data_IF_672179404571
#
_entry.id   IF_672179404571
#
_cell.length_a   1.000
_cell.length_b   1.000
_cell.length_c   1.000
_cell.angle_alpha   90.00
_cell.angle_beta   90.00
_cell.angle_gamma   90.00
#
_symmetry.space_group_name_H-M   'P 1'
#
loop_
_entity.id
_entity.type
_entity.pdbx_description
1 polymer ?
#
# COMPACT_ATOMS: atom_id res chain seq x y z
N UNK A 1 -13.42 7.10 -0.29
CA UNK A 1 -14.00 5.83 0.31
C UNK A 1 -15.19 5.97 1.30
N UNK A 2 -16.37 4.82 0.76
CA UNK A 2 -17.33 4.54 1.61
C UNK A 2 -17.14 4.53 2.62
N UNK A 3 -17.73 3.84 3.65
CA UNK A 3 -18.07 3.55 5.16
C UNK A 3 -18.13 1.78 5.07
N UNK A 4 -19.02 1.88 3.94
CA UNK A 4 -19.02 -0.14 3.55
C UNK A 4 -17.99 -0.12 3.06
N UNK A 5 -17.01 0.18 2.27
CA UNK A 5 -15.63 -0.10 1.46
C UNK A 5 -14.69 0.22 2.73
N UNK A 6 -14.72 0.66 3.62
CA UNK A 6 -13.86 0.85 4.58
C UNK A 6 -13.99 -0.82 5.77
N UNK A 7 -15.45 -1.00 5.79
CA UNK A 7 -15.38 -1.85 6.62
C UNK A 7 -14.82 -3.39 6.16
N UNK A 8 -15.17 -3.39 4.98
CA UNK A 8 -15.11 -5.03 4.00
C UNK A 8 -13.39 -4.91 4.39
N UNK A 9 -12.23 -4.29 4.51
CA UNK A 9 -11.34 -4.90 4.76
C UNK A 9 -10.75 -4.60 6.08
N UNK A 10 -11.41 -3.57 6.95
CA UNK A 10 -11.06 -3.10 8.82
C UNK A 10 -11.54 -4.63 9.29
N UNK A 11 -12.81 -4.82 9.01
CA UNK A 11 -13.06 -6.78 9.51
C UNK A 11 -12.10 -7.64 9.10
N UNK A 12 -11.11 -7.37 8.46
CA UNK A 12 -10.56 -8.48 7.93
C UNK A 12 -9.25 -8.47 8.41
N UNK A 13 -8.94 -7.53 9.78
CA UNK A 13 -7.71 -6.82 10.72
C UNK A 13 -8.28 -7.57 12.11
N UNK A 14 -7.33 -8.35 12.77
CA UNK A 14 -7.38 -8.95 14.03
C UNK A 14 -6.85 -8.22 15.49
N UNK A 15 -7.27 -9.06 16.52
CA UNK A 15 -6.75 -8.38 17.76
C UNK A 15 -5.21 -7.96 17.85
N UNK A 16 -4.49 -8.49 16.85
CA UNK A 16 -2.92 -7.99 16.77
C UNK A 16 -2.23 -6.74 15.56
N UNK A 17 -3.58 -6.52 15.90
CA UNK A 17 -3.73 -5.50 13.72
C UNK A 17 -3.17 -6.47 12.71
N UNK A 18 -3.09 -7.38 12.78
CA UNK A 18 -2.67 -8.47 11.56
C UNK A 18 -3.91 -8.31 10.63
N UNK A 19 -3.83 -8.76 9.01
CA UNK A 19 -4.82 -8.97 8.41
C UNK A 19 -4.02 -10.18 7.00
N UNK A 20 -4.63 -11.69 7.29
CA UNK A 20 -4.13 -12.18 6.09
C UNK A 20 -4.81 -11.91 4.85
N UNK A 21 -5.79 -10.97 4.92
CA UNK A 21 -6.09 -10.50 3.40
C UNK A 21 -5.00 -9.34 2.67
N UNK A 22 -4.39 -8.95 3.43
CA UNK A 22 -3.40 -7.43 3.40
C UNK A 22 -1.83 -8.40 3.30
N UNK A 23 -1.54 -9.36 3.89
CA UNK A 23 -0.81 -10.38 3.82
C UNK A 23 -0.25 -11.12 2.59
N UNK A 24 -1.61 -11.19 1.70
CA UNK A 24 -1.88 -11.81 0.59
C UNK A 24 -1.56 -10.63 -0.32
N UNK A 25 -1.91 -9.23 -0.54
CA UNK A 25 -1.48 -8.67 -1.22
C UNK A 25 0.10 -8.60 -1.33
N UNK A 26 0.34 -8.37 0.10
CA UNK A 26 2.21 -7.81 0.10
C UNK A 26 3.13 -9.24 -0.55
N UNK A 27 2.52 -9.83 -0.47
CA UNK A 27 3.00 -11.26 -1.37
C UNK A 27 3.85 -11.02 -2.82
N UNK A 28 3.33 -9.85 -3.77
CA UNK A 28 3.43 -8.88 -4.49
C UNK A 28 5.27 -8.36 -4.25
N UNK A 29 5.43 -7.99 -3.13
CA UNK A 29 6.94 -7.32 -2.96
C UNK A 29 7.78 -8.06 -2.16
N UNK A 30 9.06 -8.23 -1.59
CA UNK A 30 9.74 -8.81 -1.16
C UNK A 30 9.75 -8.06 0.48
N UNK A 31 9.60 -8.80 1.35
CA UNK A 31 9.06 -8.44 2.79
C UNK A 31 9.63 -9.60 3.73
N UNK A 32 9.56 -8.99 5.08
CA UNK A 32 10.26 -9.56 6.34
C UNK A 32 8.51 -10.37 7.10
N UNK A 33 8.39 -11.58 6.58
CA UNK A 33 7.33 -12.65 7.02
C UNK A 33 6.80 -11.69 8.30
N UNK A 34 5.95 -11.81 8.61
CA UNK A 34 5.13 -11.54 9.63
C UNK A 34 5.18 -10.20 10.53
N UNK A 35 6.04 -9.19 9.78
CA UNK A 35 6.42 -7.36 9.69
C UNK A 35 5.22 -7.00 9.20
N UNK A 36 3.95 -7.14 8.89
CA UNK A 36 2.73 -6.56 8.53
C UNK A 36 1.61 -6.14 9.79
N UNK A 37 1.45 -4.62 10.04
CA UNK A 37 0.90 -4.39 10.89
C UNK A 37 -0.70 -3.20 10.02
N UNK A 38 -1.61 -3.03 10.51
CA UNK A 38 -2.62 -2.61 9.80
C UNK A 38 -2.44 -0.97 10.81
N UNK A 39 -2.39 -0.32 10.18
CA UNK A 39 -2.13 1.19 10.46
C UNK A 39 -3.05 2.29 10.35
N UNK A 40 -3.92 2.46 9.43
CA UNK A 40 -5.46 3.21 9.00
C UNK A 40 -5.84 3.13 7.84
N UNK A 41 -7.05 2.91 7.76
CA UNK A 41 -8.15 3.54 6.72
C UNK A 41 -9.23 4.49 6.81
N UNK A 42 -8.83 5.34 5.95
CA UNK A 42 -9.14 6.35 5.03
C UNK A 42 -9.98 6.57 3.55
N UNK A 43 -8.69 7.52 3.01
CA UNK A 43 -8.96 7.60 1.73
C UNK A 43 -8.23 6.54 0.86
N UNK A 44 -7.31 5.73 1.58
CA UNK A 44 -6.72 4.49 1.17
C UNK A 44 -6.92 3.64 2.53
N UNK A 45 -6.55 2.12 2.10
CA UNK A 45 -5.92 1.46 3.48
C UNK A 45 -4.44 1.66 3.23
N UNK A 46 -3.80 1.58 4.86
CA UNK A 46 -2.47 1.65 4.85
C UNK A 46 -1.95 0.75 5.84
N UNK A 47 -1.37 -0.43 5.35
CA UNK A 47 -0.49 -1.06 6.36
C UNK A 47 1.21 -0.67 6.44
N UNK A 48 1.75 -1.36 7.84
CA UNK A 48 3.50 -0.48 7.79
C UNK A 48 4.56 -1.91 7.91
N UNK A 49 5.11 -2.37 7.17
CA UNK A 49 5.60 -3.80 7.30
C UNK A 49 7.35 -3.51 6.90
N UNK A 50 8.42 -4.43 7.48
CA UNK A 50 9.52 -4.53 6.68
C UNK A 50 10.09 -5.26 5.90
N UNK A 51 10.94 -4.47 5.23
CA UNK A 51 11.82 -5.77 4.35
C UNK A 51 13.69 -5.11 4.57
N UNK A 52 14.15 -6.59 5.03
CA UNK A 52 15.48 -6.14 5.26
C UNK A 52 15.72 -4.57 6.36
N UNK A 53 14.64 -5.33 7.59
CA UNK A 53 14.41 -4.91 8.58
C UNK A 53 14.62 -3.07 8.05
N UNK A 54 13.91 -2.43 7.52
CA UNK A 54 13.49 -0.92 6.74
C UNK A 54 12.55 -1.15 6.99
N UNK A 55 11.55 0.22 7.56
CA UNK A 55 10.11 0.08 7.36
C UNK A 55 9.85 0.70 5.91
N UNK A 56 8.76 0.18 4.90
CA UNK A 56 7.62 0.35 4.41
C UNK A 56 6.20 0.41 4.39
N UNK A 57 5.52 1.38 3.55
CA UNK A 57 3.96 1.28 3.71
C UNK A 57 3.41 0.66 2.13
N UNK A 58 2.60 -0.23 2.81
CA UNK A 58 1.72 -0.85 1.70
C UNK A 58 0.67 -0.43 1.49
N UNK A 59 0.18 0.78 0.56
CA UNK A 59 -1.27 1.11 0.84
C UNK A 59 -1.74 0.70 -0.73
N UNK A 60 -3.16 0.55 -0.64
CA UNK A 60 -4.03 -0.03 -1.38
C UNK A 60 -5.64 0.88 -1.23
N UNK A 61 -6.24 1.09 -2.31
CA UNK A 61 -8.33 1.34 -2.08
C UNK A 61 -8.61 0.31 -3.16
N UNK A 62 -9.93 0.58 -3.22
CA UNK A 62 -10.54 -0.11 -4.01
C UNK A 62 -10.99 0.85 -5.42
N UNK A 63 -10.73 -0.16 -6.36
CA UNK A 63 -11.02 0.73 -7.66
C UNK A 63 -11.73 1.71 -7.62
N UNK A 64 -12.68 1.50 -7.64
CA UNK A 64 -14.63 2.43 -7.91
C UNK A 64 -14.28 3.37 -7.26
N UNK A 65 -13.31 3.59 -6.17
CA UNK A 65 -12.72 4.90 -5.02
C UNK A 65 -11.61 5.60 -5.74
N UNK A 66 -10.73 4.97 -6.62
CA UNK A 66 -9.28 5.98 -7.32
C UNK A 66 -9.09 4.93 -8.41
N UNK A 67 -8.69 5.55 -9.31
CA UNK A 67 -8.77 5.33 -10.92
C UNK A 67 -7.21 4.97 -10.86
N UNK A 68 -6.82 3.90 -11.98
CA UNK A 68 -5.21 3.96 -11.98
C UNK A 68 -4.54 4.82 -12.81
N UNK A 69 -5.09 5.56 -13.40
CA UNK A 69 -4.67 6.68 -13.99
C UNK A 69 -4.21 7.88 -12.97
N UNK A 70 -5.39 7.80 -11.82
CA UNK A 70 -5.02 9.00 -10.90
C UNK A 70 -3.92 8.95 -9.57
N UNK A 71 -3.72 7.45 -9.81
CA UNK A 71 -2.99 7.10 -8.82
C UNK A 71 -1.32 6.64 -9.77
N UNK A 72 -1.12 6.82 -10.90
CA UNK A 72 -0.58 6.80 -11.92
C UNK A 72 0.52 8.10 -12.15
N UNK A 73 -0.62 9.08 -11.82
CA UNK A 73 -0.30 10.57 -11.85
C UNK A 73 0.48 10.50 -10.65
N UNK A 74 -0.13 10.65 -9.88
CA UNK A 74 0.49 10.52 -8.50
C UNK A 74 2.07 9.76 -7.94
N UNK A 75 2.22 8.61 -8.82
CA UNK A 75 3.65 8.46 -9.12
C UNK A 75 4.33 9.25 -9.84
N UNK A 76 4.42 9.62 -10.49
CA UNK A 76 4.75 10.61 -11.65
C UNK A 76 5.42 11.74 -11.03
N UNK A 77 4.49 12.72 -9.90
CA UNK A 77 4.95 13.73 -9.41
C UNK A 77 5.67 13.04 -8.25
N UNK A 78 5.59 11.99 -7.81
CA UNK A 78 6.33 11.64 -6.55
C UNK A 78 8.18 11.66 -7.14
N UNK A 79 7.83 10.87 -8.55
CA UNK A 79 9.45 10.35 -9.11
C UNK A 79 9.75 11.95 -9.31
N UNK A 80 9.09 12.88 -10.36
CA UNK A 80 9.51 13.79 -10.68
C UNK A 80 10.26 15.13 -8.67
N UNK A 81 9.85 14.70 -7.87
CA UNK A 81 9.71 15.38 -6.78
C UNK A 81 10.89 14.84 -6.12
N UNK A 82 11.44 13.61 -6.51
CA UNK A 82 12.67 12.68 -5.91
C UNK A 82 13.42 13.23 -6.71
N UNK A 83 13.49 13.00 -8.06
CA UNK A 83 14.13 13.54 -9.37
C UNK A 83 15.15 15.54 -9.31
N UNK A 84 13.94 16.27 -7.61
CA UNK A 84 14.43 17.41 -7.84
C UNK A 84 15.58 17.11 -6.38
N UNK A 85 16.07 16.60 -5.63
CA UNK A 85 16.22 16.27 -4.55
C UNK A 85 15.63 16.85 -3.55
N UNK A 86 14.23 16.62 -3.63
CA UNK A 86 13.31 16.80 -2.40
C UNK A 86 12.82 15.09 -1.78
N UNK A 87 13.02 14.90 -0.32
CA UNK A 87 13.04 14.28 0.35
C UNK A 87 11.13 13.74 0.60
N UNK A 88 11.04 12.85 -0.13
CA UNK A 88 9.82 12.58 -0.62
C UNK A 88 9.34 11.03 -0.68
N UNK A 89 8.33 10.28 0.03
CA UNK A 89 8.49 8.49 -0.33
C UNK A 89 7.88 8.20 -1.78
N UNK A 90 8.86 7.67 -1.96
CA UNK A 90 9.04 6.48 -3.30
C UNK A 90 8.15 5.55 -3.60
N UNK A 91 7.36 5.00 -4.72
CA UNK A 91 6.84 3.83 -4.55
C UNK A 91 7.97 3.26 -5.27
N UNK A 92 7.67 1.43 -4.63
CA UNK A 92 8.61 0.43 -4.67
C UNK A 92 8.04 -0.66 -5.70
N UNK A 93 9.03 -1.09 -6.28
CA UNK A 93 8.48 -1.94 -7.48
C UNK A 93 8.13 -3.42 -7.13
N UNK A 94 6.98 -3.44 -7.29
CA UNK A 94 6.66 -5.02 -7.07
C UNK A 94 7.96 -6.17 -8.06
N UNK A 95 7.87 -7.28 -7.43
CA UNK A 95 8.08 -8.48 -7.84
C UNK A 95 7.74 -8.77 -9.60
N UNK A 96 6.93 -7.97 -9.98
CA UNK A 96 6.29 -8.13 -11.57
C UNK A 96 6.81 -6.81 -11.93
N UNK A 97 7.54 -5.84 -11.55
CA UNK A 97 7.89 -4.30 -11.80
C UNK A 97 6.99 -3.85 -12.33
N UNK A 98 6.01 -3.75 -11.85
CA UNK A 98 5.10 -2.76 -11.45
C UNK A 98 4.51 -1.93 -10.28
N UNK A 99 4.80 -0.92 -10.67
CA UNK A 99 3.97 0.14 -9.24
C UNK A 99 2.35 0.28 -8.91
N UNK A 100 1.78 -0.45 -9.69
CA UNK A 100 0.15 -0.12 -9.05
C UNK A 100 0.30 -1.97 -9.89
N UNK A 101 -0.22 -2.89 -8.69
CA UNK A 101 -0.72 -4.29 -9.12
C UNK A 101 -1.95 -4.03 -8.82
N UNK A 102 -2.87 -4.27 -10.11
CA UNK A 102 -4.35 -4.75 -10.60
C UNK A 102 -4.32 -6.38 -10.34
N UNK A 103 -5.39 -6.31 -9.68
CA UNK A 103 -5.66 -8.02 -10.31
C UNK A 103 -6.33 -8.18 -11.48
#
# INVERSE_FOLDING_TARGET
>A
MKLSTMLKVVVTVDEEWRSSFAENILTNWEHDEGTLYYMRASSNFVFIFQNNGEHFFLRFVEKEEKSTEAIQAEIHILQYLSSRSLEVNVPVLSKNQCYICTD
#
